data_IF_811286023024
#
_entry.id   IF_811286023024
#
_cell.length_a   1.000
_cell.length_b   1.000
_cell.length_c   1.000
_cell.angle_alpha   90.00
_cell.angle_beta   90.00
_cell.angle_gamma   90.00
#
_symmetry.space_group_name_H-M   'P 1'
#
loop_
_entity.id
_entity.type
_entity.pdbx_description
1 polymer ?
#
# COMPACT_ATOMS: atom_id res chain seq x y z
N UNK A 1 25.13 32.27 10.33
CA UNK A 1 24.76 30.88 10.72
C UNK A 1 23.89 30.83 11.61
N UNK A 2 23.22 30.26 11.61
CA UNK A 2 22.47 29.69 12.32
C UNK A 2 21.51 29.93 11.63
N UNK A 3 21.28 30.89 10.98
CA UNK A 3 19.38 31.04 10.87
C UNK A 3 19.20 30.12 9.66
N UNK A 4 19.98 30.01 9.06
CA UNK A 4 19.75 28.71 7.73
C UNK A 4 19.75 27.81 8.45
N UNK A 5 19.65 27.32 9.38
CA UNK A 5 19.46 26.27 10.17
C UNK A 5 17.99 26.51 10.34
N UNK A 6 17.77 27.14 10.29
CA UNK A 6 16.24 27.87 10.90
C UNK A 6 15.20 27.68 9.68
N UNK A 7 16.15 27.97 8.87
CA UNK A 7 14.66 27.72 7.57
C UNK A 7 14.51 26.19 7.12
N UNK A 8 15.59 25.76 7.53
CA UNK A 8 15.31 23.80 6.35
C UNK A 8 14.51 23.67 7.70
N UNK A 9 14.77 23.80 9.26
CA UNK A 9 14.15 23.11 10.22
C UNK A 9 12.49 23.67 9.70
N UNK A 10 12.50 24.22 9.10
CA UNK A 10 10.73 24.72 8.84
C UNK A 10 10.74 23.71 7.77
N UNK A 11 11.11 23.53 6.83
CA UNK A 11 10.81 22.65 5.72
C UNK A 11 10.44 21.36 6.63
N UNK A 12 11.79 21.10 6.81
CA UNK A 12 11.10 20.00 7.49
C UNK A 12 9.43 19.89 8.27
N UNK A 13 9.13 20.68 9.09
CA UNK A 13 7.89 20.61 9.23
C UNK A 13 6.92 20.07 8.30
N UNK A 14 7.14 20.91 7.37
CA UNK A 14 6.60 20.69 6.58
C UNK A 14 5.88 19.38 6.33
N UNK A 15 7.65 18.56 5.72
CA UNK A 15 7.00 17.67 5.31
C UNK A 15 6.61 16.49 6.11
N UNK A 16 6.58 16.67 7.54
CA UNK A 16 5.80 16.08 8.47
C UNK A 16 3.85 15.71 7.83
N UNK A 17 3.89 16.33 7.94
CA UNK A 17 2.33 16.55 6.83
C UNK A 17 1.99 16.03 5.87
N UNK A 18 3.51 15.20 5.62
CA UNK A 18 2.58 14.95 4.23
C UNK A 18 1.69 13.55 4.06
N UNK A 19 1.74 12.90 5.13
CA UNK A 19 0.50 12.34 5.15
C UNK A 19 -0.08 11.96 3.63
N UNK A 20 -0.38 12.96 3.49
CA UNK A 20 -1.56 13.29 2.22
C UNK A 20 -0.60 12.35 1.18
N UNK A 21 0.27 12.50 0.97
CA UNK A 21 0.96 11.99 0.28
C UNK A 21 0.83 10.97 -0.55
N UNK A 22 0.24 9.85 0.46
CA UNK A 22 -0.33 8.87 0.06
C UNK A 22 -1.73 8.42 -0.80
N UNK A 23 -2.87 9.94 -0.34
CA UNK A 23 -3.85 10.04 -1.26
C UNK A 23 -3.58 10.34 -2.51
N UNK A 24 -1.88 10.93 -2.76
CA UNK A 24 -1.78 11.71 -4.08
C UNK A 24 -1.10 10.29 -4.75
N UNK A 25 -0.95 9.37 -3.92
CA UNK A 25 -0.09 8.03 -4.78
C UNK A 25 -0.84 7.14 -5.54
N UNK A 26 -1.19 7.70 -7.11
CA UNK A 26 -2.42 6.87 -7.91
C UNK A 26 -1.28 7.02 -8.89
N UNK A 27 -1.43 5.89 -9.89
CA UNK A 27 -0.82 5.79 -11.15
C UNK A 27 -1.27 4.33 -11.97
N UNK A 28 -0.96 4.38 -13.12
CA UNK A 28 -1.47 3.19 -13.63
C UNK A 28 -0.86 2.11 -13.31
N UNK A 29 -1.50 1.00 -12.65
CA UNK A 29 -1.52 -0.26 -12.07
C UNK A 29 -0.35 -0.63 -12.70
N UNK A 30 0.65 -0.63 -13.98
CA UNK A 30 1.67 -1.61 -14.05
C UNK A 30 2.52 -0.95 -13.63
N UNK A 31 2.68 0.49 -13.66
CA UNK A 31 3.56 1.44 -14.00
C UNK A 31 3.87 0.68 -12.19
N UNK A 32 2.49 0.98 -11.05
CA UNK A 32 2.84 0.94 -9.94
C UNK A 32 3.30 -1.11 -9.56
N UNK A 33 3.28 -1.66 -9.76
CA UNK A 33 2.82 -3.28 -9.50
C UNK A 33 4.33 -3.44 -9.83
N UNK A 34 4.81 -2.72 -10.73
CA UNK A 34 6.06 -3.07 -11.16
C UNK A 34 7.16 -2.03 -9.90
N UNK A 35 6.90 -0.90 -9.85
CA UNK A 35 7.82 -0.36 -8.82
C UNK A 35 7.35 -1.69 -7.14
N UNK A 36 6.70 -1.73 -6.81
CA UNK A 36 6.49 -2.71 -5.59
C UNK A 36 7.36 -3.60 -5.77
N UNK A 37 7.42 -4.52 -7.26
CA UNK A 37 7.79 -5.78 -7.43
C UNK A 37 9.36 -6.03 -7.94
N UNK A 38 10.10 -4.92 -8.14
CA UNK A 38 11.09 -4.56 -8.57
C UNK A 38 11.72 -3.39 -6.89
N UNK A 39 11.11 -3.06 -6.62
CA UNK A 39 11.80 -1.43 -6.16
C UNK A 39 11.91 -2.09 -4.23
N UNK A 40 10.57 -3.30 -4.16
CA UNK A 40 10.74 -3.60 -2.30
C UNK A 40 10.11 -4.88 -2.51
N UNK A 41 10.35 -5.53 -3.70
CA UNK A 41 9.93 -7.35 -3.50
C UNK A 41 8.81 -7.72 -3.33
N UNK A 42 8.28 -6.58 -3.40
CA UNK A 42 6.34 -7.10 -2.85
C UNK A 42 5.81 -8.20 -4.05
N UNK A 43 5.04 -9.14 -3.90
CA UNK A 43 4.26 -9.69 -5.01
C UNK A 43 2.84 -9.51 -4.47
N UNK A 44 2.02 -9.78 -5.86
CA UNK A 44 0.77 -9.82 -4.70
C UNK A 44 0.25 -11.22 -4.35
N UNK A 45 -0.39 -10.86 -2.88
CA UNK A 45 -0.52 -11.71 -2.50
C UNK A 45 -1.80 -12.28 -1.93
N UNK A 46 -2.33 -10.87 -1.84
CA UNK A 46 -4.68 -11.47 -1.87
C UNK A 46 -5.25 -10.24 -2.13
N UNK A 47 -6.09 -10.55 -2.62
CA UNK A 47 -7.01 -9.20 -3.01
C UNK A 47 -8.78 -9.66 -3.06
N UNK A 48 -8.97 -8.82 -3.66
CA UNK A 48 -10.61 -8.75 -3.60
C UNK A 48 -11.19 -7.93 -4.13
N UNK A 49 -12.85 -7.95 -4.82
CA UNK A 49 -13.13 -7.22 -5.69
C UNK A 49 -14.48 -6.18 -4.70
N UNK A 50 -14.26 -4.82 -4.65
CA UNK A 50 -15.14 -4.09 -4.02
C UNK A 50 -16.28 -3.76 -4.78
N UNK A 51 -17.33 -3.84 -4.64
CA UNK A 51 -18.87 -3.34 -5.52
C UNK A 51 -18.84 -2.06 -4.90
N UNK A 52 -18.72 -0.82 -5.97
CA UNK A 52 -19.68 0.44 -5.59
C UNK A 52 -20.58 0.77 -6.15
N UNK A 53 -20.76 2.23 -6.03
CA UNK A 53 -22.06 2.00 -6.63
C UNK A 53 -22.01 2.70 -7.67
N UNK A 54 -20.79 2.95 -8.29
CA UNK A 54 -21.17 3.32 -9.84
C UNK A 54 -19.48 2.85 -10.27
N UNK A 55 -18.92 2.01 -9.99
CA UNK A 55 -18.23 1.06 -10.39
C UNK A 55 -17.46 0.20 -9.42
N UNK A 56 -17.02 -0.99 -9.68
CA UNK A 56 -16.17 -1.90 -9.22
C UNK A 56 -14.68 -1.49 -8.98
N UNK A 57 -13.83 -1.70 -7.61
CA UNK A 57 -12.65 -1.63 -7.28
C UNK A 57 -12.08 -3.01 -7.05
N UNK A 58 -10.96 -2.95 -7.30
CA UNK A 58 -10.26 -4.13 -7.10
C UNK A 58 -8.96 -3.52 -5.71
N UNK A 59 -8.98 -4.19 -4.71
CA UNK A 59 -8.47 -4.51 -3.80
C UNK A 59 -7.33 -5.32 -3.71
N UNK A 60 -6.05 -4.77 -3.50
CA UNK A 60 -4.48 -6.14 -3.81
C UNK A 60 -3.63 -5.42 -2.71
N UNK A 61 -3.29 -6.65 -1.93
CA UNK A 61 -2.42 -6.57 -1.23
C UNK A 61 -1.50 -7.53 -1.81
N UNK A 62 0.00 -6.01 -1.62
CA UNK A 62 1.12 -6.74 -2.43
C UNK A 62 2.14 -6.87 -1.14
N UNK A 63 2.84 -7.87 -0.86
CA UNK A 63 3.98 -7.95 0.09
C UNK A 63 5.14 -8.62 -0.02
N UNK A 64 6.01 -8.43 0.32
CA UNK A 64 7.25 -9.26 0.62
C UNK A 64 7.68 -9.92 1.82
N UNK A 65 8.09 -11.10 1.68
CA UNK A 65 8.49 -11.91 2.95
C UNK A 65 10.05 -11.40 2.93
N UNK A 66 10.77 -10.86 1.92
CA UNK A 66 12.08 -10.72 2.48
C UNK A 66 11.79 -9.44 3.17
N UNK A 67 11.40 -7.98 2.45
CA UNK A 67 11.41 -6.70 3.25
C UNK A 67 10.41 -6.76 4.40
N UNK A 68 9.44 -7.21 4.54
CA UNK A 68 8.29 -7.68 5.46
C UNK A 68 7.34 -6.59 5.01
N UNK A 69 7.75 -5.39 4.07
CA UNK A 69 6.94 -4.73 3.63
C UNK A 69 5.16 -4.79 2.97
N UNK A 70 4.43 -4.12 3.05
CA UNK A 70 3.55 -4.01 2.36
C UNK A 70 2.12 -3.33 2.01
N UNK A 71 1.73 -3.33 0.73
CA UNK A 71 1.17 -2.06 0.11
C UNK A 71 -0.02 -2.34 -0.25
N UNK A 72 -1.48 -2.10 0.28
CA UNK A 72 -2.52 -2.12 -0.64
C UNK A 72 -3.11 -1.18 -1.45
N UNK A 73 -3.35 -1.29 -2.43
CA UNK A 73 -4.05 -0.85 -3.55
C UNK A 73 -5.03 -1.17 -4.17
N UNK A 74 -5.42 0.13 -4.43
CA UNK A 74 -7.19 -0.14 -4.77
C UNK A 74 -7.20 0.29 -6.24
N UNK A 75 -7.45 -0.26 -7.01
CA UNK A 75 -7.38 -0.46 -8.80
C UNK A 75 -8.38 0.19 -9.45
N UNK A 76 -9.43 0.81 -10.04
CA UNK A 76 -10.11 1.27 -10.35
C UNK A 76 -10.52 0.85 -12.05
N UNK A 77 -11.77 1.04 -12.47
CA UNK A 77 -12.40 0.32 -13.79
C UNK A 77 -11.44 0.58 -14.89
N UNK A 78 -10.71 1.93 -15.20
CA UNK A 78 -9.87 2.52 -15.71
C UNK A 78 -8.72 2.12 -16.22
N UNK A 79 -8.22 1.06 -14.54
CA UNK A 79 -6.77 1.08 -14.49
C UNK A 79 -5.69 2.02 -13.35
N UNK A 80 -6.32 2.78 -12.98
CA UNK A 80 -5.74 3.39 -12.18
C UNK A 80 -5.53 2.96 -10.36
N UNK A 81 -4.39 2.57 -10.23
CA UNK A 81 -4.40 2.30 -8.48
C UNK A 81 -3.91 3.29 -7.71
N UNK A 82 -4.45 3.06 -6.81
CA UNK A 82 -4.42 4.42 -5.66
C UNK A 82 -3.57 3.44 -4.21
N UNK A 83 -2.64 4.14 -4.16
CA UNK A 83 -2.02 3.18 -2.82
C UNK A 83 -3.31 3.84 -1.66
N UNK A 84 -3.10 2.81 -0.69
CA UNK A 84 -4.23 3.27 0.35
C UNK A 84 -3.57 2.83 1.68
N UNK A 85 -2.62 2.45 1.91
CA UNK A 85 -2.33 1.74 3.24
C UNK A 85 -1.01 1.10 2.19
N UNK A 86 0.38 1.79 3.60
CA UNK A 86 1.40 0.79 4.02
C UNK A 86 2.10 0.69 4.67
N UNK A 87 2.81 -0.36 4.99
CA UNK A 87 3.25 -1.01 6.11
C UNK A 87 4.43 -1.86 6.28
N UNK A 88 4.96 -2.07 7.34
CA UNK A 88 6.23 -3.13 7.80
C UNK A 88 5.42 -4.35 8.62
N UNK A 89 6.15 -5.51 9.14
CA UNK A 89 6.11 -6.53 9.70
C UNK A 89 5.06 -7.05 9.13
N UNK A 90 5.11 -7.24 7.98
CA UNK A 90 3.58 -7.80 7.50
C UNK A 90 3.88 -9.49 7.73
N UNK A 91 2.93 -9.60 8.10
CA UNK A 91 2.92 -11.45 8.72
C UNK A 91 1.72 -12.49 8.00
N UNK A 92 1.56 -13.79 7.63
CA UNK A 92 0.47 -13.90 7.34
C UNK A 92 0.37 -14.96 8.45
N UNK A 93 -1.32 -15.10 8.61
CA UNK A 93 -1.88 -15.98 9.30
C UNK A 93 -1.62 -17.62 9.07
N UNK A 94 -1.20 -18.23 10.19
CA UNK A 94 -0.79 -19.68 9.95
C UNK A 94 -1.85 -20.46 9.36
N UNK A 95 -1.68 -21.43 8.67
CA UNK A 95 -2.96 -21.84 7.67
C UNK A 95 -2.97 -23.10 8.19
N UNK A 96 -4.15 -23.40 9.13
CA UNK A 96 -4.41 -24.61 9.62
C UNK A 96 -5.63 -25.26 9.14
N UNK A 97 -5.82 -26.50 9.39
CA UNK A 97 -7.14 -27.05 9.52
C UNK A 97 -8.09 -26.59 10.61
N UNK A 98 -9.46 -26.33 10.16
CA UNK A 98 -9.95 -25.66 11.14
C UNK A 98 -10.57 -26.80 11.74
N UNK A 99 -11.09 -26.25 12.81
CA UNK A 99 -11.38 -27.07 14.36
C UNK A 99 -12.84 -27.85 13.11
N UNK A 100 -12.57 -28.92 14.03
CA UNK A 100 -13.89 -29.44 13.49
C UNK A 100 -15.11 -28.80 13.83
N UNK A 101 -15.30 -28.30 14.63
CA UNK A 101 -16.33 -27.64 14.80
C UNK A 101 -16.49 -26.20 14.35
N UNK A 102 -15.70 -25.64 13.47
CA UNK A 102 -15.75 -24.45 13.20
C UNK A 102 -16.15 -24.45 11.52
N UNK A 103 -17.30 -23.45 11.20
CA UNK A 103 -17.51 -23.81 9.82
C UNK A 103 -16.64 -22.46 9.03
N UNK A 104 -16.38 -22.99 8.48
CA UNK A 104 -15.04 -22.12 7.47
C UNK A 104 -15.92 -21.01 6.55
#
# INVERSE_FOLDING_TARGET
MFKRLLGVSLLFGMAATAPPALAASCGDREVMTEKLASGYSERLTAGGLQKGRTEATVIEVWASDETGTFTVLVTHANGISCVVATGSSFFHIADKAPDPGTPS
#
